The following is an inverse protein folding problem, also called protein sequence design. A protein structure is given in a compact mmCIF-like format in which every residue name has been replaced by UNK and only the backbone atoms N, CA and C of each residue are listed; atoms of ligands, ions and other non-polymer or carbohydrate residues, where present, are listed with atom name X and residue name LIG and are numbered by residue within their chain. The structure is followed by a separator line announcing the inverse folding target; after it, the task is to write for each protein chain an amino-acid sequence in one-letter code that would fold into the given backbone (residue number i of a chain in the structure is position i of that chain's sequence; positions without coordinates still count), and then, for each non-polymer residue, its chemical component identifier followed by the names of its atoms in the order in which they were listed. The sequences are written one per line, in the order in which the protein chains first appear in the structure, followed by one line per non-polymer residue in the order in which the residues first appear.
data_IF_606257735132
#
_entry.id   IF_606257735132
#
_cell.length_a   1.000
_cell.length_b   1.000
_cell.length_c   1.000
_cell.angle_alpha   90.00
_cell.angle_beta   90.00
_cell.angle_gamma   90.00
#
_symmetry.space_group_name_H-M   'P 1'
#
loop_
_entity.id
_entity.type
_entity.pdbx_description
1 polymer ?
#
# COMPACT_ATOMS: atom_id res chain seq x y z
N UNK A 1 20.29 -31.50 -44.22
CA UNK A 1 19.81 -29.55 -43.46
C UNK A 1 18.72 -30.22 -41.82
N UNK A 2 19.39 -29.84 -41.25
CA UNK A 2 18.99 -30.58 -39.72
C UNK A 2 17.87 -30.21 -38.95
N UNK A 3 16.76 -31.17 -38.65
CA UNK A 3 16.09 -30.25 -37.92
C UNK A 3 15.90 -29.88 -36.33
N UNK A 4 17.36 -29.55 -36.23
CA UNK A 4 17.96 -28.56 -35.24
C UNK A 4 17.60 -26.93 -35.61
N UNK A 5 17.61 -26.48 -36.81
CA UNK A 5 16.82 -25.12 -37.00
C UNK A 5 15.73 -24.58 -36.82
N UNK A 6 14.65 -25.86 -37.45
CA UNK A 6 13.24 -25.79 -37.26
C UNK A 6 12.85 -25.81 -35.77
N UNK A 7 13.62 -26.78 -35.02
CA UNK A 7 13.34 -26.43 -33.59
C UNK A 7 13.57 -25.88 -32.55
N UNK A 8 14.55 -25.20 -32.86
CA UNK A 8 15.27 -23.75 -32.28
C UNK A 8 14.07 -22.62 -32.43
N UNK A 9 13.39 -22.39 -33.70
CA UNK A 9 12.53 -21.29 -33.69
C UNK A 9 10.92 -21.43 -33.54
N UNK A 10 10.83 -22.78 -32.93
CA UNK A 10 9.26 -22.84 -32.28
C UNK A 10 9.57 -22.46 -30.81
N UNK A 11 10.76 -22.98 -30.19
CA UNK A 11 10.83 -22.72 -28.96
C UNK A 11 10.94 -20.99 -28.46
N UNK A 12 11.60 -20.27 -29.34
CA UNK A 12 12.13 -18.78 -29.63
C UNK A 12 10.48 -18.22 -29.03
N UNK A 13 9.51 -18.56 -30.20
CA UNK A 13 8.24 -18.11 -30.44
C UNK A 13 7.10 -18.07 -28.79
N UNK A 14 7.60 -19.37 -28.43
CA UNK A 14 6.80 -19.44 -26.90
C UNK A 14 7.45 -18.07 -26.40
N UNK A 15 8.88 -18.25 -25.71
CA UNK A 15 9.39 -17.52 -25.23
C UNK A 15 8.84 -15.87 -25.28
N UNK A 16 8.67 -15.15 -26.38
CA UNK A 16 7.97 -14.27 -27.21
C UNK A 16 6.86 -13.66 -26.82
N UNK A 17 5.99 -15.31 -26.60
CA UNK A 17 4.21 -14.96 -25.99
C UNK A 17 3.71 -15.12 -24.61
N UNK A 18 5.34 -15.50 -23.81
CA UNK A 18 4.88 -15.04 -22.18
C UNK A 18 5.52 -13.83 -21.70
N UNK A 19 6.26 -13.15 -22.83
CA UNK A 19 6.84 -12.24 -22.03
C UNK A 19 5.77 -10.39 -22.48
N UNK A 20 4.28 -10.79 -23.06
CA UNK A 20 3.33 -9.80 -22.98
C UNK A 20 2.71 -10.00 -21.90
N UNK A 21 2.76 -10.71 -20.85
CA UNK A 21 2.07 -10.61 -19.78
C UNK A 21 2.74 -10.14 -18.51
N UNK A 22 3.09 -8.81 -18.53
CA UNK A 22 3.21 -8.39 -17.62
C UNK A 22 2.66 -6.81 -17.25
N UNK A 23 1.45 -6.63 -18.00
CA UNK A 23 0.52 -5.87 -17.33
C UNK A 23 0.57 -5.49 -16.05
N UNK A 24 1.51 -4.51 -15.29
CA UNK A 24 1.38 -4.71 -14.47
C UNK A 24 0.26 -4.35 -13.14
N UNK A 25 -0.01 -5.41 -12.87
CA UNK A 25 -0.97 -6.03 -11.67
C UNK A 25 0.25 -6.33 -10.67
N UNK A 26 0.85 -5.11 -9.68
CA UNK A 26 1.43 -5.63 -8.78
C UNK A 26 0.90 -6.02 -7.93
N UNK A 27 0.63 -6.95 -6.95
CA UNK A 27 -0.42 -7.43 -6.14
C UNK A 27 -0.66 -6.21 -5.21
N UNK A 28 -2.05 -6.03 -5.13
CA UNK A 28 -2.35 -4.93 -4.25
C UNK A 28 -2.07 -6.12 -2.86
N UNK A 29 -0.81 -6.23 -2.37
CA UNK A 29 -0.39 -6.41 -1.06
C UNK A 29 -1.35 -5.70 -0.17
N UNK A 30 -2.09 -6.19 0.72
CA UNK A 30 -2.74 -5.13 1.37
C UNK A 30 -2.08 -4.31 2.20
N UNK A 31 -2.41 -3.29 2.08
CA UNK A 31 -1.31 -2.13 2.46
C UNK A 31 -1.84 -1.79 3.83
N UNK A 32 -0.60 -2.46 4.57
CA UNK A 32 -0.39 -2.33 5.67
C UNK A 32 -0.19 -0.65 6.21
N UNK A 33 -0.85 -0.09 6.19
CA UNK A 33 -0.81 1.31 6.98
C UNK A 33 -0.80 1.49 8.68
N UNK A 34 -0.01 2.14 8.85
CA UNK A 34 0.01 2.94 10.93
C UNK A 34 0.01 4.36 10.49
N UNK A 35 -0.99 4.35 11.41
CA UNK A 35 -1.85 5.72 12.21
C UNK A 35 -0.64 6.17 13.32
N UNK A 36 -0.43 7.13 13.24
CA UNK A 36 0.55 7.82 13.84
C UNK A 36 -0.13 9.26 15.02
N UNK A 37 -0.80 9.21 15.69
CA UNK A 37 -1.21 10.46 16.48
C UNK A 37 0.11 11.41 17.07
N UNK A 38 -0.19 12.70 16.34
CA UNK A 38 0.84 14.22 16.51
C UNK A 38 -0.03 14.48 17.67
N UNK A 39 0.31 14.47 19.08
CA UNK A 39 -0.47 15.44 19.64
C UNK A 39 -0.52 16.82 19.49
N UNK A 40 1.21 17.36 19.80
CA UNK A 40 0.91 18.60 19.81
C UNK A 40 1.09 19.88 18.52
N UNK A 41 0.55 18.65 17.29
CA UNK A 41 0.47 18.75 16.13
C UNK A 41 -1.03 18.78 15.84
N UNK A 42 -2.00 17.93 16.18
CA UNK A 42 -2.91 18.04 16.56
C UNK A 42 -3.31 18.11 14.77
N UNK A 43 -2.61 16.70 14.36
CA UNK A 43 -2.83 15.57 13.55
C UNK A 43 -2.41 14.12 13.14
N UNK A 44 -2.78 13.54 12.41
CA UNK A 44 -2.52 12.25 12.50
C UNK A 44 -1.35 11.71 11.10
N UNK A 45 -0.48 11.11 10.96
CA UNK A 45 0.20 11.17 9.70
C UNK A 45 -0.31 8.98 9.58
N UNK A 46 0.13 9.18 7.87
CA UNK A 46 -0.65 7.61 7.84
C UNK A 46 0.86 7.19 7.22
N UNK A 47 1.22 5.87 7.52
CA UNK A 47 2.42 5.51 7.02
C UNK A 47 2.51 4.21 6.31
N UNK A 48 2.92 4.15 4.89
CA UNK A 48 3.17 2.71 4.45
C UNK A 48 4.15 2.11 5.07
N UNK A 49 4.12 1.13 5.66
CA UNK A 49 4.93 0.06 6.13
C UNK A 49 5.65 -0.52 5.16
N UNK A 50 5.53 -0.81 4.08
CA UNK A 50 6.74 -1.16 3.18
C UNK A 50 7.24 -0.53 2.32
N UNK A 51 6.98 1.00 2.55
CA UNK A 51 8.29 1.56 2.38
C UNK A 51 8.78 2.56 3.51
N UNK A 52 8.12 2.74 4.56
CA UNK A 52 8.42 3.32 5.67
C UNK A 52 8.37 4.89 5.45
N UNK A 53 7.58 4.93 4.69
CA UNK A 53 6.95 6.91 4.21
C UNK A 53 5.94 7.13 4.64
N UNK A 54 5.90 8.46 5.00
CA UNK A 54 4.40 8.67 5.35
C UNK A 54 3.61 9.56 3.96
N UNK A 55 2.68 8.47 3.99
CA UNK A 55 1.84 9.02 2.52
C UNK A 55 0.35 9.65 2.64
N UNK A 56 0.37 10.15 3.65
CA UNK A 56 -0.65 11.44 4.50
C UNK A 56 -0.65 11.78 6.04
N UNK A 57 -0.98 12.89 5.88
CA UNK A 57 -1.15 13.38 7.01
C UNK A 57 -2.82 14.29 7.04
N UNK A 58 -3.49 14.27 8.20
CA UNK A 58 -4.71 14.32 8.18
C UNK A 58 -5.05 15.44 9.94
N UNK A 59 -5.73 16.45 9.30
CA UNK A 59 -6.01 17.09 10.74
C UNK A 59 -6.77 16.56 11.83
N UNK A 60 -6.89 16.60 13.06
CA UNK A 60 -7.97 16.17 13.76
C UNK A 60 -8.24 17.30 14.94
N UNK A 61 -8.94 16.52 15.86
CA UNK A 61 -8.92 17.73 16.91
C UNK A 61 -7.75 17.57 17.81
N UNK A 62 -7.64 18.34 18.81
CA UNK A 62 -6.50 18.83 19.76
C UNK A 62 -6.17 18.05 20.58
N UNK A 63 -4.51 17.53 20.71
CA UNK A 63 -3.94 16.63 21.21
C UNK A 63 -5.11 15.40 21.53
N UNK A 64 -4.38 14.82 20.03
CA UNK A 64 -4.84 13.23 19.70
C UNK A 64 -3.87 12.38 20.34
N UNK A 65 -4.99 11.19 21.12
CA UNK A 65 -3.64 10.15 22.29
C UNK A 65 -3.81 9.23 20.99
N UNK A 66 -4.65 8.49 21.25
CA UNK A 66 -4.81 7.04 20.65
C UNK A 66 -5.41 6.82 19.35
N UNK A 67 -5.28 6.00 18.50
CA UNK A 67 -5.87 5.32 17.49
C UNK A 67 -6.40 4.44 17.24
N UNK A 68 -7.50 3.84 16.70
CA UNK A 68 -8.02 2.06 16.31
C UNK A 68 -8.63 2.37 14.78
N UNK A 69 -8.03 1.13 14.78
CA UNK A 69 -8.56 0.89 13.42
C UNK A 69 -9.79 -0.41 13.40
N UNK A 70 -10.44 -0.51 12.11
CA UNK A 70 -12.11 -1.02 12.51
C UNK A 70 -10.89 -2.21 11.81
N UNK A 71 -11.75 -3.37 11.99
CA UNK A 71 -11.39 -4.96 11.70
C UNK A 71 -11.33 -5.08 10.18
N UNK A 72 -12.58 -4.15 9.21
CA UNK A 72 -12.83 -4.45 7.87
C UNK A 72 -11.49 -2.98 7.10
N UNK A 73 -10.82 -2.41 8.17
CA UNK A 73 -9.64 -1.76 7.59
C UNK A 73 -10.52 -0.46 6.97
N UNK A 74 -11.77 0.15 7.08
CA UNK A 74 -12.26 0.80 6.34
C UNK A 74 -12.64 2.54 7.00
N UNK A 75 -11.99 2.28 8.43
CA UNK A 75 -12.04 3.22 9.35
C UNK A 75 -10.67 3.41 10.59
N UNK A 76 -10.47 4.52 10.95
CA UNK A 76 -9.30 5.18 11.96
C UNK A 76 -10.30 5.74 13.01
N UNK A 77 -10.45 5.47 13.89
CA UNK A 77 -10.78 6.35 15.26
C UNK A 77 -9.88 7.04 16.17
N UNK A 78 -10.12 8.23 15.73
CA UNK A 78 -8.95 8.90 16.92
C UNK A 78 -9.47 9.44 18.22
N UNK A 79 -8.68 9.34 19.14
CA UNK A 79 -9.46 10.17 20.89
C UNK A 79 -8.29 11.59 20.76
N UNK A 80 -8.88 12.18 20.88
CA UNK A 80 -8.83 13.84 21.05
C UNK A 80 -8.84 14.20 22.54
N UNK A 81 -7.69 14.21 23.62
CA UNK A 81 -8.16 14.32 24.66
C UNK A 81 -8.37 15.68 25.35
N UNK A 82 -8.49 16.64 24.41
CA UNK A 82 -9.05 18.15 25.35
C UNK A 82 -9.80 18.91 23.82
N UNK A 83 -10.03 18.27 23.16
CA UNK A 83 -11.25 18.49 22.25
C UNK A 83 -12.97 17.79 22.44
N UNK A 84 -13.88 18.46 22.09
CA UNK A 84 -15.60 17.63 22.39
C UNK A 84 -15.85 16.99 20.61
N UNK A 85 -14.63 16.33 20.31
CA UNK A 85 -15.19 16.21 19.04
C UNK A 85 -13.98 14.68 18.42
N UNK A 86 -14.99 13.91 17.81
CA UNK A 86 -14.64 12.93 17.57
C UNK A 86 -15.03 12.45 15.95
#
# INVERSE_FOLDING_TARGET
MSYYKAFRLIIAVWTWLLASVFLVSAPAFAQFRVYVANSESNNVSVIDTATNRVIATVDVGSFPDGAAASPDGTRVYVSNMISNNV
#
